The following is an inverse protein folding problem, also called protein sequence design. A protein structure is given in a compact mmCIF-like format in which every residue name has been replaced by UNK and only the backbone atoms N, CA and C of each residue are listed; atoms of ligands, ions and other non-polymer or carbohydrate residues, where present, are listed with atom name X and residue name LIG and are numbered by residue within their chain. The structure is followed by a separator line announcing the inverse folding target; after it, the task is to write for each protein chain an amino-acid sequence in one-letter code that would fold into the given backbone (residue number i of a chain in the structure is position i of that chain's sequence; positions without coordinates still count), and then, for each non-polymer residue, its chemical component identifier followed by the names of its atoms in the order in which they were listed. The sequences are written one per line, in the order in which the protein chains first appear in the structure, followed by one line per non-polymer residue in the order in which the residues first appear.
data_IF_443980441849
#
_entry.id   IF_443980441849
#
_cell.length_a   1.000
_cell.length_b   1.000
_cell.length_c   1.000
_cell.angle_alpha   90.00
_cell.angle_beta   90.00
_cell.angle_gamma   90.00
#
_symmetry.space_group_name_H-M   'P 1'
#
loop_
_entity.id
_entity.type
_entity.pdbx_description
1 polymer ?
#
# COMPACT_ATOMS: atom_id res chain seq x y z
N UNK A 1 33.80 68.03 -3.58
CA UNK A 1 34.99 68.07 -4.02
C UNK A 1 35.86 66.74 -4.09
N UNK A 2 35.98 65.75 -5.27
CA UNK A 2 36.87 64.27 -4.92
C UNK A 2 38.25 64.74 -5.52
N UNK A 3 39.04 63.96 -5.16
CA UNK A 3 40.27 63.20 -5.61
C UNK A 3 39.93 62.14 -6.37
N UNK A 4 39.76 62.03 -7.53
CA UNK A 4 39.85 60.43 -8.18
C UNK A 4 41.14 59.79 -8.54
N UNK A 5 41.73 59.04 -8.45
CA UNK A 5 43.00 58.68 -7.98
C UNK A 5 42.73 56.86 -8.72
N UNK A 6 43.43 56.75 -10.00
CA UNK A 6 43.25 55.34 -10.51
C UNK A 6 43.85 54.33 -10.22
N UNK A 7 42.94 53.35 -10.30
CA UNK A 7 43.88 52.07 -10.37
C UNK A 7 44.46 51.16 -8.76
N UNK A 8 43.80 50.49 -8.58
CA UNK A 8 44.28 49.17 -7.88
C UNK A 8 42.83 48.10 -8.44
N UNK A 9 42.85 47.38 -9.76
CA UNK A 9 42.41 46.12 -10.17
C UNK A 9 42.71 44.94 -8.89
N UNK A 10 42.25 44.74 -8.19
CA UNK A 10 42.78 43.68 -7.23
C UNK A 10 42.10 42.50 -7.93
N UNK A 11 42.72 41.68 -8.82
CA UNK A 11 42.98 40.87 -10.04
C UNK A 11 43.23 39.59 -9.48
N UNK A 12 41.73 39.01 -8.60
CA UNK A 12 42.52 37.63 -7.56
C UNK A 12 41.50 36.92 -7.02
N UNK A 13 40.14 37.51 -6.72
CA UNK A 13 38.96 37.12 -5.89
C UNK A 13 38.47 35.62 -6.59
N UNK A 14 38.48 34.20 -5.94
CA UNK A 14 37.31 33.51 -6.26
C UNK A 14 36.63 33.65 -5.34
N UNK A 15 35.16 34.41 -5.72
CA UNK A 15 34.08 33.81 -5.20
C UNK A 15 33.33 32.44 -5.36
N UNK A 16 33.65 31.58 -4.15
CA UNK A 16 32.77 30.22 -4.43
C UNK A 16 31.32 30.42 -3.71
N UNK A 17 30.61 30.39 -5.29
CA UNK A 17 28.75 30.50 -4.73
C UNK A 17 27.88 29.04 -5.19
N UNK A 18 28.20 28.65 -4.35
CA UNK A 18 27.44 27.18 -3.43
C UNK A 18 25.83 27.18 -3.88
N UNK A 19 25.40 26.53 -5.19
CA UNK A 19 24.09 26.14 -5.69
C UNK A 19 24.07 24.76 -5.40
N UNK A 20 22.71 24.44 -4.74
CA UNK A 20 22.58 23.50 -4.53
C UNK A 20 20.83 23.08 -4.77
N UNK A 21 20.96 22.38 -6.35
CA UNK A 21 19.72 22.16 -7.16
C UNK A 21 19.09 20.67 -6.72
N UNK A 22 19.05 20.94 -5.59
CA UNK A 22 18.61 19.38 -4.91
C UNK A 22 16.94 19.90 -5.26
N UNK A 23 16.02 20.89 -5.42
CA UNK A 23 14.72 20.97 -6.10
C UNK A 23 15.01 20.47 -7.76
N UNK A 24 15.81 20.36 -8.20
CA UNK A 24 15.70 20.38 -9.55
C UNK A 24 15.45 19.06 -10.32
N UNK A 25 14.63 18.59 -11.27
CA UNK A 25 14.45 17.66 -11.86
C UNK A 25 15.40 16.96 -12.60
N UNK A 26 16.21 16.04 -12.31
CA UNK A 26 16.94 15.67 -13.48
C UNK A 26 16.28 14.60 -14.34
N UNK A 27 16.89 13.82 -15.41
CA UNK A 27 16.39 12.89 -15.90
C UNK A 27 15.93 11.74 -15.49
N UNK A 28 14.90 11.40 -15.18
CA UNK A 28 14.39 9.90 -14.50
C UNK A 28 15.37 8.63 -15.89
N UNK A 29 16.35 8.06 -14.72
CA UNK A 29 16.52 6.29 -15.81
C UNK A 29 15.45 6.05 -14.56
N UNK A 30 15.33 4.39 -15.42
CA UNK A 30 15.04 3.30 -15.43
C UNK A 30 15.86 2.10 -14.57
N UNK A 31 15.59 1.61 -13.19
CA UNK A 31 16.75 0.63 -13.06
C UNK A 31 15.35 -0.73 -12.78
N UNK A 32 16.14 -1.71 -12.75
CA UNK A 32 15.65 -2.98 -12.16
C UNK A 32 14.86 -3.11 -11.04
N UNK A 33 15.25 -2.27 -10.01
CA UNK A 33 14.78 -2.40 -9.24
C UNK A 33 13.82 -2.12 -8.56
N UNK A 34 12.70 -3.06 -7.76
CA UNK A 34 11.49 -2.87 -7.75
C UNK A 34 11.08 -1.88 -6.66
N UNK A 35 11.81 -1.46 -5.77
CA UNK A 35 11.98 -0.19 -4.72
C UNK A 35 12.88 0.76 -4.73
N UNK A 36 13.02 0.90 -6.24
CA UNK A 36 13.44 2.33 -6.54
C UNK A 36 12.14 3.25 -7.03
N UNK A 37 12.39 4.26 -6.23
CA UNK A 37 11.26 5.55 -6.64
C UNK A 37 11.69 6.78 -6.97
N UNK A 38 11.16 7.63 -7.81
CA UNK A 38 11.50 9.23 -8.10
C UNK A 38 10.30 9.82 -8.33
N UNK A 39 10.82 10.97 -7.25
CA UNK A 39 9.78 12.06 -7.10
C UNK A 39 10.09 12.67 -8.59
N UNK A 40 8.58 12.77 -9.60
CA UNK A 40 8.13 13.72 -10.67
C UNK A 40 7.69 15.05 -10.46
N UNK A 41 8.66 16.35 -10.39
CA UNK A 41 8.26 17.58 -10.02
C UNK A 41 8.73 17.93 -8.72
N UNK A 42 7.70 18.87 -7.95
CA UNK A 42 8.32 19.29 -6.98
C UNK A 42 7.32 18.23 -5.56
N UNK A 43 8.58 17.95 -5.07
CA UNK A 43 8.39 17.22 -3.74
C UNK A 43 9.48 16.03 -3.29
N UNK A 44 9.82 15.46 -2.14
CA UNK A 44 10.56 14.59 -1.42
C UNK A 44 9.69 13.62 -0.86
N UNK A 45 10.66 12.38 -0.30
CA UNK A 45 10.46 11.53 0.00
C UNK A 45 10.81 12.15 2.00
N UNK A 46 9.39 11.91 2.75
CA UNK A 46 9.71 11.82 3.85
C UNK A 46 10.46 10.95 4.31
N UNK A 47 11.49 10.22 5.51
CA UNK A 47 12.30 8.99 5.89
C UNK A 47 12.74 9.94 7.16
N UNK A 48 12.55 9.23 7.92
CA UNK A 48 13.04 9.06 9.25
C UNK A 48 14.30 8.39 9.85
N UNK A 49 14.97 8.92 10.73
CA UNK A 49 16.41 8.38 11.45
C UNK A 49 15.97 7.06 12.58
N UNK A 50 16.68 6.48 13.08
CA UNK A 50 16.64 5.40 13.96
C UNK A 50 16.44 6.23 15.49
N UNK A 51 16.56 7.65 15.62
CA UNK A 51 16.17 8.67 16.73
C UNK A 51 14.62 8.30 16.65
N UNK A 52 13.73 8.56 15.45
CA UNK A 52 12.55 8.89 15.22
C UNK A 52 12.18 10.71 14.79
N UNK A 53 13.12 11.05 14.33
CA UNK A 53 13.66 12.48 14.08
C UNK A 53 13.13 11.80 12.10
N UNK A 54 12.32 12.85 11.59
CA UNK A 54 11.84 13.04 10.31
C UNK A 54 12.73 14.18 9.73
N UNK A 55 12.91 13.38 8.26
CA UNK A 55 14.03 14.02 7.46
C UNK A 55 12.97 14.05 6.12
N UNK A 56 13.48 15.00 4.57
CA UNK A 56 13.30 14.77 3.42
C UNK A 56 14.70 14.53 2.58
N UNK A 57 14.20 13.45 1.82
CA UNK A 57 15.42 13.18 0.93
C UNK A 57 14.71 13.59 -0.92
N UNK A 58 15.70 12.91 -2.09
CA UNK A 58 14.93 12.90 -3.03
C UNK A 58 15.78 11.66 -3.36
N UNK A 59 16.71 11.20 -2.75
CA UNK A 59 17.13 10.14 -2.85
C UNK A 59 16.32 9.22 -3.01
N UNK A 60 15.81 8.25 -4.13
CA UNK A 60 15.02 6.83 -4.13
C UNK A 60 15.29 5.70 -3.96
N UNK A 61 16.68 5.33 -3.93
CA UNK A 61 17.29 4.28 -4.17
C UNK A 61 16.79 3.39 -2.39
N UNK A 62 16.12 2.90 -2.34
CA UNK A 62 15.62 2.43 -1.23
C UNK A 62 15.91 0.63 -1.34
N UNK A 63 16.32 0.10 -0.27
CA UNK A 63 16.50 -1.36 0.19
C UNK A 63 16.11 -1.88 1.18
N UNK A 64 14.97 -3.24 1.17
CA UNK A 64 14.51 -3.75 2.57
C UNK A 64 15.86 -3.95 3.01
N UNK A 65 15.73 -3.83 4.20
CA UNK A 65 16.24 -4.12 5.63
C UNK A 65 15.62 -5.67 6.35
N UNK A 66 16.71 -6.41 7.33
CA UNK A 66 16.57 -7.66 8.22
C UNK A 66 14.83 -7.67 8.34
N UNK A 67 14.12 -6.45 8.23
CA UNK A 67 13.07 -6.47 9.13
C UNK A 67 12.04 -6.15 7.89
N UNK A 68 12.17 -6.21 6.55
CA UNK A 68 11.33 -5.31 5.12
C UNK A 68 10.96 -4.16 5.26
N UNK A 69 11.60 -3.47 6.26
CA UNK A 69 11.56 -2.16 6.09
C UNK A 69 12.40 -0.90 5.07
N UNK A 70 11.74 -0.50 4.23
CA UNK A 70 12.47 0.31 3.31
C UNK A 70 13.52 1.62 3.72
N UNK A 71 14.66 1.05 3.92
CA UNK A 71 15.93 1.70 3.92
C UNK A 71 16.66 1.99 2.55
N UNK A 72 17.19 3.52 2.61
CA UNK A 72 17.88 4.24 1.74
C UNK A 72 19.73 4.02 2.49
N UNK A 73 20.47 4.33 1.58
CA UNK A 73 22.02 3.77 2.13
C UNK A 73 22.48 4.59 3.20
N UNK A 74 21.73 5.72 3.85
CA UNK A 74 22.54 6.57 4.97
C UNK A 74 21.50 6.02 6.14
N UNK A 75 21.00 5.24 5.90
CA UNK A 75 19.93 4.10 6.79
C UNK A 75 19.00 4.68 7.32
N UNK A 76 18.10 5.96 6.89
CA UNK A 76 17.02 5.86 7.16
C UNK A 76 15.95 5.64 6.48
N UNK A 77 14.78 5.18 6.99
CA UNK A 77 13.94 4.51 6.99
C UNK A 77 13.02 5.15 6.15
N UNK A 78 11.99 4.69 4.80
CA UNK A 78 10.82 5.86 4.40
C UNK A 78 9.74 5.46 4.76
N UNK A 79 9.06 6.30 5.32
CA UNK A 79 8.01 6.45 5.59
C UNK A 79 6.16 7.06 4.91
N UNK A 80 5.59 6.17 5.28
CA UNK A 80 3.92 6.37 4.64
C UNK A 80 3.10 6.14 5.61
N UNK A 81 1.77 6.74 4.81
CA UNK A 81 0.46 6.99 5.53
C UNK A 81 0.44 5.08 5.21
N UNK A 82 0.15 4.19 6.34
CA UNK A 82 -1.01 2.71 6.81
C UNK A 82 -2.14 3.00 6.45
N UNK A 83 -2.51 2.24 5.11
CA UNK A 83 -3.88 1.31 4.28
C UNK A 83 -4.36 0.28 5.61
N UNK A 84 -3.70 -0.01 6.38
CA UNK A 84 -4.65 -1.27 7.34
C UNK A 84 -5.51 -1.36 7.97
N UNK A 85 -5.85 0.07 7.89
CA UNK A 85 -7.12 0.54 9.14
C UNK A 85 -7.99 1.11 8.08
N UNK A 86 -8.37 1.20 6.79
CA UNK A 86 -8.71 1.67 5.68
C UNK A 86 -8.01 3.12 4.81
N UNK A 87 -8.65 4.27 4.42
CA UNK A 87 -8.07 5.10 3.99
C UNK A 87 -7.52 6.29 4.64
N UNK A 88 -6.34 6.54 4.97
CA UNK A 88 -5.42 7.26 6.06
C UNK A 88 -5.85 8.78 5.84
N UNK A 89 -6.40 9.55 7.04
CA UNK A 89 -6.72 10.98 6.72
C UNK A 89 -5.18 11.56 6.78
N UNK A 90 -4.85 12.29 5.55
CA UNK A 90 -3.29 12.75 5.62
C UNK A 90 -3.41 14.05 6.22
N UNK A 91 -2.59 14.56 6.57
CA UNK A 91 -1.95 15.70 7.18
C UNK A 91 -1.47 16.48 6.43
N UNK A 92 -2.09 17.38 6.20
CA UNK A 92 -1.56 18.34 4.98
C UNK A 92 -0.12 18.93 5.15
N UNK A 93 -0.02 19.56 6.57
CA UNK A 93 1.85 19.82 6.59
C UNK A 93 1.57 19.33 7.81
N UNK A 94 1.99 18.29 8.11
CA UNK A 94 3.20 17.53 9.01
C UNK A 94 3.21 16.03 8.85
N UNK A 95 3.95 15.30 9.78
CA UNK A 95 4.86 14.24 9.43
C UNK A 95 3.64 12.87 10.38
N UNK A 96 2.41 13.31 11.12
CA UNK A 96 1.60 12.59 12.05
C UNK A 96 0.75 11.58 11.24
N UNK A 97 0.48 10.12 11.89
CA UNK A 97 0.23 9.35 11.30
C UNK A 97 1.14 8.56 10.10
N UNK A 98 2.16 9.20 9.50
CA UNK A 98 3.35 8.40 9.31
C UNK A 98 3.87 7.09 10.26
N UNK A 99 4.35 5.96 9.22
CA UNK A 99 4.36 5.31 9.98
C UNK A 99 6.21 4.05 8.52
N UNK A 100 7.00 3.23 9.22
CA UNK A 100 7.95 2.85 8.38
C UNK A 100 6.52 1.73 7.07
N UNK A 101 7.38 1.80 6.13
CA UNK A 101 7.03 1.17 4.68
C UNK A 101 7.83 -0.05 5.29
N UNK A 102 6.98 -1.02 5.27
CA UNK A 102 7.24 -2.71 5.08
C UNK A 102 6.98 -3.22 3.94
N UNK A 103 7.69 -3.78 4.03
CA UNK A 103 8.03 -4.97 2.53
C UNK A 103 7.96 -5.88 3.29
N UNK A 104 6.55 -6.85 3.88
CA UNK A 104 6.54 -8.01 3.81
C UNK A 104 5.49 -8.96 3.25
N UNK A 105 6.50 -10.08 2.91
CA UNK A 105 6.65 -11.55 2.18
C UNK A 105 5.05 -11.97 2.74
N UNK A 106 4.10 -11.06 3.67
CA UNK A 106 3.08 -11.91 4.34
C UNK A 106 2.69 -12.70 3.28
N UNK A 107 2.25 -13.69 3.06
CA UNK A 107 1.32 -14.54 2.31
C UNK A 107 0.07 -14.19 2.62
N UNK A 108 -1.41 -13.92 1.52
CA UNK A 108 -2.53 -13.37 1.22
C UNK A 108 -3.23 -13.73 2.22
N UNK A 109 -3.51 -13.27 3.14
CA UNK A 109 -4.22 -13.52 4.04
C UNK A 109 -5.64 -13.84 3.76
N UNK A 110 -6.30 -15.33 4.45
CA UNK A 110 -7.44 -15.49 3.52
C UNK A 110 -8.38 -14.33 4.56
N UNK A 111 -9.45 -13.88 3.83
CA UNK A 111 -10.59 -13.15 4.57
C UNK A 111 -11.98 -13.81 4.43
N UNK A 112 -12.39 -14.22 5.15
CA UNK A 112 -13.65 -15.21 5.03
C UNK A 112 -14.48 -14.28 5.02
N UNK A 113 -15.70 -15.32 4.05
CA UNK A 113 -17.20 -15.09 3.54
C UNK A 113 -18.01 -14.70 4.70
N UNK A 114 -17.96 -12.94 4.82
CA UNK A 114 -19.10 -12.67 6.07
C UNK A 114 -20.67 -12.70 5.25
N UNK A 115 -20.89 -12.43 4.18
CA UNK A 115 -21.81 -12.53 3.41
C UNK A 115 -22.34 -13.22 2.20
N UNK A 116 -23.58 -13.38 1.89
CA UNK A 116 -24.08 -14.22 0.83
C UNK A 116 -24.97 -14.00 0.39
N UNK A 117 -25.62 -13.66 -1.08
CA UNK A 117 -27.19 -13.62 -1.19
C UNK A 117 -27.40 -14.56 -3.06
N UNK A 118 -28.10 -15.38 -2.31
CA UNK A 118 -29.47 -16.36 -3.32
C UNK A 118 -30.48 -15.50 -4.01
N UNK A 119 -30.76 -15.84 -5.08
CA UNK A 119 -31.57 -15.54 -5.99
C UNK A 119 -32.03 -16.72 -6.77
N UNK A 120 -33.06 -17.09 -6.99
CA UNK A 120 -33.75 -18.00 -8.05
C UNK A 120 -35.48 -17.88 -8.10
N UNK A 121 -35.55 -18.26 -9.14
CA UNK A 121 -37.28 -18.52 -10.00
C UNK A 121 -37.54 -20.30 -9.54
N UNK A 122 -38.69 -20.07 -8.69
CA UNK A 122 -38.72 -21.56 -8.57
C UNK A 122 -39.73 -21.82 -9.14
N UNK A 123 -40.22 -23.07 -9.51
CA UNK A 123 -40.99 -23.53 -10.67
C UNK A 123 -42.29 -23.95 -9.85
N UNK A 124 -43.37 -22.96 -10.31
CA UNK A 124 -44.84 -23.20 -9.66
C UNK A 124 -45.46 -24.35 -9.55
N UNK A 125 -45.14 -25.48 -10.40
CA UNK A 125 -45.61 -27.02 -10.93
C UNK A 125 -45.05 -27.58 -10.18
N UNK A 126 -43.73 -27.38 -9.25
CA UNK A 126 -43.08 -28.48 -8.59
C UNK A 126 -44.02 -29.79 -7.71
N UNK A 127 -43.90 -30.73 -7.97
CA UNK A 127 -44.27 -31.50 -6.75
C UNK A 127 -43.82 -31.66 -5.54
N UNK A 128 -44.62 -31.18 -4.28
CA UNK A 128 -44.23 -31.25 -2.92
C UNK A 128 -43.58 -32.29 -2.80
N UNK A 129 -42.15 -32.38 -1.87
CA UNK A 129 -41.72 -32.89 -0.95
C UNK A 129 -42.20 -33.73 0.06
N UNK A 130 -42.73 -35.03 0.63
CA UNK A 130 -43.28 -35.28 1.46
C UNK A 130 -42.50 -35.30 2.93
N UNK A 131 -43.36 -34.83 3.82
CA UNK A 131 -42.63 -34.10 5.29
C UNK A 131 -41.35 -35.47 5.61
N UNK A 132 -41.90 -36.42 5.50
CA UNK A 132 -40.88 -37.33 6.44
C UNK A 132 -39.57 -37.17 5.74
N UNK A 133 -39.31 -36.69 4.25
CA UNK A 133 -38.17 -36.89 3.59
C UNK A 133 -37.49 -35.89 3.26
N UNK A 134 -38.21 -34.35 3.66
CA UNK A 134 -37.74 -33.00 3.61
C UNK A 134 -36.29 -32.93 3.94
N UNK A 135 -34.94 -31.92 2.80
CA UNK A 135 -33.74 -31.71 3.47
C UNK A 135 -33.34 -30.79 5.48
N UNK A 136 -34.28 -30.10 4.93
CA UNK A 136 -34.26 -29.74 6.56
C UNK A 136 -33.68 -30.86 7.97
N UNK A 137 -34.10 -31.74 7.39
CA UNK A 137 -33.79 -33.16 8.85
C UNK A 137 -32.54 -33.95 8.38
N UNK A 138 -31.77 -33.62 7.68
CA UNK A 138 -30.19 -33.72 7.00
C UNK A 138 -30.13 -35.36 6.81
N UNK A 139 -31.37 -36.09 6.97
CA UNK A 139 -30.88 -37.64 6.47
C UNK A 139 -30.84 -37.91 4.89
N UNK A 140 -29.92 -39.07 4.99
CA UNK A 140 -29.59 -39.54 3.81
C UNK A 140 -30.60 -39.66 3.00
N UNK A 141 -31.77 -39.96 3.11
CA UNK A 141 -32.93 -40.26 1.91
C UNK A 141 -33.55 -39.14 1.99
N UNK A 142 -33.25 -37.81 2.51
CA UNK A 142 -33.26 -36.77 1.93
C UNK A 142 -34.11 -35.90 0.42
N UNK A 143 -35.29 -36.13 -0.20
CA UNK A 143 -35.86 -35.68 -1.54
C UNK A 143 -35.46 -33.86 -1.42
N UNK A 144 -35.26 -33.35 -2.81
CA UNK A 144 -35.60 -32.02 -3.03
C UNK A 144 -35.85 -31.55 -4.22
N UNK A 145 -36.38 -30.65 -4.51
CA UNK A 145 -37.37 -30.40 -5.95
C UNK A 145 -36.36 -29.41 -6.24
N UNK A 146 -35.40 -28.54 -6.04
CA UNK A 146 -34.20 -28.07 -6.72
C UNK A 146 -32.89 -28.15 -5.54
N UNK A 147 -31.84 -28.15 -6.15
CA UNK A 147 -30.74 -27.97 -5.54
C UNK A 147 -29.56 -26.65 -6.53
N UNK A 148 -29.09 -26.19 -5.48
CA UNK A 148 -28.07 -25.24 -5.80
C UNK A 148 -26.90 -25.08 -4.77
N UNK A 149 -25.62 -24.62 -4.89
CA UNK A 149 -24.49 -24.60 -4.53
C UNK A 149 -24.21 -23.29 -4.23
N UNK A 150 -23.27 -22.58 -3.73
CA UNK A 150 -22.75 -21.17 -3.38
C UNK A 150 -20.96 -22.02 -2.72
N UNK A 151 -20.29 -21.42 -2.99
CA UNK A 151 -19.06 -21.57 -2.54
C UNK A 151 -18.42 -20.14 -1.36
N UNK A 152 -18.46 -20.64 -0.34
CA UNK A 152 -17.49 -19.83 1.07
C UNK A 152 -16.29 -19.92 0.70
N UNK A 153 -15.65 -19.34 2.02
CA UNK A 153 -14.41 -19.37 2.03
C UNK A 153 -14.55 -19.15 3.80
N UNK A 154 -14.07 -19.97 4.80
CA UNK A 154 -13.18 -20.02 5.98
C UNK A 154 -11.85 -18.99 6.37
N UNK A 155 -11.63 -18.72 7.62
CA UNK A 155 -10.71 -18.03 8.39
C UNK A 155 -9.35 -18.44 7.80
N UNK A 156 -9.08 -19.84 7.39
CA UNK A 156 -8.16 -20.73 6.32
C UNK A 156 -8.15 -20.34 5.41
N UNK A 157 -8.80 -19.79 4.81
CA UNK A 157 -8.94 -19.83 3.24
C UNK A 157 -9.55 -21.71 2.53
N UNK A 158 -9.77 -21.91 3.01
CA UNK A 158 -10.74 -23.30 2.73
C UNK A 158 -11.80 -22.83 2.42
N UNK A 159 -12.27 -23.95 1.31
CA UNK A 159 -13.70 -23.48 0.38
C UNK A 159 -14.49 -24.45 1.16
N UNK A 160 -15.79 -23.66 1.79
CA UNK A 160 -16.84 -24.68 1.98
C UNK A 160 -18.36 -24.26 1.11
N UNK A 161 -18.74 -25.62 0.81
CA UNK A 161 -19.84 -25.76 -0.11
C UNK A 161 -21.25 -25.47 0.47
N UNK A 162 -21.79 -24.81 0.82
CA UNK A 162 -23.03 -24.54 0.61
C UNK A 162 -24.00 -25.08 -0.35
N UNK A 163 -24.94 -25.78 0.13
CA UNK A 163 -25.98 -26.32 -0.21
C UNK A 163 -27.42 -25.43 -0.16
N UNK A 164 -28.13 -25.24 -0.93
CA UNK A 164 -29.19 -24.67 -1.24
C UNK A 164 -30.15 -25.41 -1.62
N UNK A 165 -31.64 -25.56 -0.66
CA UNK A 165 -32.53 -26.91 -1.16
C UNK A 165 -33.75 -26.37 -1.35
#
# INVERSE_FOLDING_TARGET
VMPSTGGAYNSGGVTTTIRQAVSDPGVLQYTTSVSDLAVSGDGFFVVQDPSGTPYLTRAGAFVPDGQGRLVNSAGFQLMAYSYENGVPAATVNGFEGLVPVVISDQGMTATPSTEGSFAGNLPAGATPVATANLPAANAATAQYTSKSSMVAYDNLGNKKLLDVY
#
